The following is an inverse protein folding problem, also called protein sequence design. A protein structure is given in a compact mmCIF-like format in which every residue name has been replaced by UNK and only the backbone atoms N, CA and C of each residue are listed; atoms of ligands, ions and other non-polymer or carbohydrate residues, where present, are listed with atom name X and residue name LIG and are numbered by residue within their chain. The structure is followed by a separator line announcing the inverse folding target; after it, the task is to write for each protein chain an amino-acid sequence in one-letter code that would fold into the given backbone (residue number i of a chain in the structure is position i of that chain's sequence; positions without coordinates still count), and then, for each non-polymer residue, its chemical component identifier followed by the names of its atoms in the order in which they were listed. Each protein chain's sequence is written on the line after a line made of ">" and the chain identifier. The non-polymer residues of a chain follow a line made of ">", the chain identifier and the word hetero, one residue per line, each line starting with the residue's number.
data_IF_434063424749
#
_entry.id   IF_434063424749
#
_cell.length_a   1.000
_cell.length_b   1.000
_cell.length_c   1.000
_cell.angle_alpha   90.00
_cell.angle_beta   90.00
_cell.angle_gamma   90.00
#
_symmetry.space_group_name_H-M   'P 1'
#
loop_
_entity.id
_entity.type
_entity.pdbx_description
1 polymer ?
#
# COMPACT_ATOMS: atom_id res chain seq x y z
N UNK A 1 -1.77 21.38 -2.72
CA UNK A 1 -3.14 20.67 -2.82
C UNK A 1 -4.00 21.36 -3.86
N UNK A 2 -4.60 22.36 -3.46
CA UNK A 2 -5.28 23.71 -4.53
C UNK A 2 -4.61 23.79 -5.68
N UNK A 3 -2.98 24.55 -5.46
CA UNK A 3 -2.90 24.05 -6.94
C UNK A 3 -2.21 22.81 -8.00
N UNK A 4 -2.25 21.85 -7.33
CA UNK A 4 -2.61 20.39 -7.63
C UNK A 4 -3.66 20.24 -8.68
N UNK A 5 -5.26 20.73 -8.24
CA UNK A 5 -6.28 20.47 -8.00
C UNK A 5 -6.86 21.65 -9.55
N UNK A 6 -6.03 22.70 -9.29
CA UNK A 6 -6.72 23.92 -10.31
C UNK A 6 -5.43 23.48 -10.95
N UNK A 7 -4.57 22.79 -11.39
CA UNK A 7 -3.77 22.49 -12.35
C UNK A 7 -4.88 21.15 -13.63
N UNK A 8 -5.45 20.32 -12.80
CA UNK A 8 -6.29 19.42 -13.20
C UNK A 8 -6.94 19.82 -13.88
N UNK A 9 -8.12 20.79 -13.27
CA UNK A 9 -9.01 21.80 -13.67
C UNK A 9 -8.67 22.33 -14.84
N UNK A 10 -7.91 23.19 -14.84
CA UNK A 10 -7.11 23.94 -15.75
C UNK A 10 -6.65 22.84 -16.72
N UNK A 11 -6.43 21.42 -17.25
CA UNK A 11 -6.32 20.94 -17.85
C UNK A 11 -7.21 20.37 -18.75
N UNK A 12 -8.42 20.15 -17.94
CA UNK A 12 -9.51 19.53 -18.23
C UNK A 12 -10.41 20.66 -18.89
N UNK A 13 -10.56 22.15 -18.87
CA UNK A 13 -11.35 23.10 -19.39
C UNK A 13 -10.03 23.48 -20.55
N UNK A 14 -8.79 23.42 -20.81
CA UNK A 14 -8.04 22.99 -21.93
C UNK A 14 -8.39 21.82 -22.94
N UNK A 15 -8.75 20.75 -22.92
CA UNK A 15 -8.76 19.83 -23.40
C UNK A 15 -10.41 20.08 -23.88
N UNK A 16 -11.01 20.72 -23.17
CA UNK A 16 -12.58 20.68 -23.14
C UNK A 16 -12.54 21.94 -24.22
N UNK A 17 -11.66 22.71 -24.76
CA UNK A 17 -11.85 23.87 -25.52
C UNK A 17 -11.53 23.37 -26.76
N UNK A 18 -10.63 22.10 -26.90
CA UNK A 18 -10.26 21.56 -27.77
C UNK A 18 -10.97 20.53 -29.26
N UNK A 19 -12.25 20.43 -28.61
CA UNK A 19 -13.13 19.25 -28.60
C UNK A 19 -14.54 19.86 -28.40
N UNK A 20 -15.27 20.02 -29.90
CA UNK A 20 -16.43 20.83 -29.89
C UNK A 20 -17.38 20.24 -29.30
N UNK A 21 -17.69 18.50 -28.99
CA UNK A 21 -18.66 17.89 -28.89
C UNK A 21 -18.24 16.94 -27.04
N UNK A 22 -17.19 17.70 -26.77
CA UNK A 22 -17.10 17.77 -25.32
C UNK A 22 -18.33 17.71 -24.29
N UNK A 23 -18.89 17.46 -23.89
CA UNK A 23 -19.62 18.13 -22.72
C UNK A 23 -18.36 17.77 -21.21
N UNK A 24 -18.66 18.96 -20.64
CA UNK A 24 -18.11 19.59 -19.62
C UNK A 24 -19.36 18.50 -18.33
N UNK A 25 -18.65 17.81 -17.43
CA UNK A 25 -19.25 17.30 -16.51
C UNK A 25 -19.38 17.86 -15.40
N UNK A 26 -20.76 19.22 -14.95
CA UNK A 26 -20.27 19.20 -13.76
C UNK A 26 -19.87 18.32 -12.49
N UNK A 27 -18.83 18.91 -12.10
CA UNK A 27 -18.33 18.16 -10.81
C UNK A 27 -18.58 19.10 -9.35
N UNK A 28 -19.79 18.91 -8.26
CA UNK A 28 -20.00 19.38 -7.71
C UNK A 28 -18.99 18.80 -6.37
N UNK A 29 -18.59 19.93 -5.58
CA UNK A 29 -17.22 19.47 -4.93
C UNK A 29 -18.24 19.93 -3.14
N UNK A 30 -18.18 18.44 -2.50
CA UNK A 30 -19.07 18.90 -1.42
C UNK A 30 -18.07 17.99 -0.03
N UNK A 31 -17.93 18.52 0.66
CA UNK A 31 -16.81 18.21 2.08
C UNK A 31 -15.95 16.87 1.85
N UNK A 32 -15.40 17.88 -0.06
CA UNK A 32 -14.12 17.01 -0.55
C UNK A 32 -14.36 15.68 -1.40
N UNK A 33 -15.88 15.37 -1.58
CA UNK A 33 -16.74 14.56 -2.62
C UNK A 33 -16.06 15.29 -3.98
N UNK A 34 -15.37 14.70 -4.82
CA UNK A 34 -16.48 15.17 -6.28
C UNK A 34 -17.16 14.63 -6.89
N UNK A 35 -18.21 14.86 -6.62
CA UNK A 35 -19.39 14.73 -7.39
C UNK A 35 -20.00 14.27 -8.71
N UNK A 36 -19.69 13.06 -9.32
CA UNK A 36 -19.94 13.38 -10.64
C UNK A 36 -21.35 12.53 -10.94
N UNK A 37 -22.14 13.41 -12.07
CA UNK A 37 -23.15 12.84 -12.07
C UNK A 37 -23.15 11.00 -12.87
N UNK A 38 -24.12 10.32 -12.38
CA UNK A 38 -24.19 8.66 -12.92
C UNK A 38 -24.73 9.06 -14.06
N UNK A 39 -24.41 8.92 -15.22
CA UNK A 39 -24.61 8.70 -16.55
C UNK A 39 -25.32 7.27 -16.93
N UNK A 40 -27.08 6.70 -16.75
CA UNK A 40 -27.41 5.47 -17.12
C UNK A 40 -26.43 4.51 -18.03
N UNK A 41 -26.15 3.58 -17.14
CA UNK A 41 -25.66 2.40 -17.99
C UNK A 41 -26.13 1.66 -18.98
N UNK A 42 -25.77 1.36 -20.07
CA UNK A 42 -26.38 0.65 -21.26
C UNK A 42 -26.38 -0.64 -20.91
N UNK A 43 -27.74 -1.34 -21.09
CA UNK A 43 -28.22 -2.55 -20.04
C UNK A 43 -27.37 -3.82 -20.37
N UNK A 44 -26.27 -4.03 -20.79
CA UNK A 44 -25.15 -4.87 -21.37
C UNK A 44 -24.83 -5.27 -19.86
N UNK A 45 -24.56 -4.64 -18.65
CA UNK A 45 -23.52 -5.39 -17.56
C UNK A 45 -24.45 -5.72 -16.21
N UNK A 46 -26.10 -5.58 -16.53
CA UNK A 46 -26.94 -6.58 -15.58
C UNK A 46 -26.40 -7.78 -15.18
N UNK A 47 -25.30 -8.57 -15.35
CA UNK A 47 -24.91 -9.59 -15.10
C UNK A 47 -24.49 -9.53 -13.63
N UNK A 48 -24.50 -8.48 -12.87
CA UNK A 48 -23.95 -8.34 -11.31
C UNK A 48 -25.15 -7.23 -10.95
N UNK A 49 -26.28 -8.20 -10.06
CA UNK A 49 -26.99 -7.48 -9.47
C UNK A 49 -26.85 -7.25 -8.19
N UNK A 50 -25.71 -5.98 -8.18
CA UNK A 50 -25.90 -5.57 -6.55
C UNK A 50 -26.53 -4.46 -6.41
N UNK A 51 -27.76 -3.98 -5.92
CA UNK A 51 -28.85 -3.13 -5.60
C UNK A 51 -27.69 -1.98 -5.02
N UNK A 52 -27.48 -0.37 -5.74
CA UNK A 52 -26.52 0.65 -5.14
C UNK A 52 -27.43 1.11 -4.03
N UNK A 53 -27.00 1.75 -2.98
CA UNK A 53 -27.45 2.13 -1.64
C UNK A 53 -26.57 3.49 -1.55
N UNK A 54 -27.64 4.43 -0.82
CA UNK A 54 -26.84 5.90 -0.97
C UNK A 54 -26.40 5.77 0.29
N UNK A 55 -25.01 6.22 0.60
CA UNK A 55 -23.88 5.94 1.60
C UNK A 55 -24.43 7.28 2.93
N UNK A 56 -25.29 8.37 2.43
CA UNK A 56 -26.30 9.01 3.22
C UNK A 56 -27.35 8.75 4.15
N UNK A 57 -28.09 8.38 3.14
CA UNK A 57 -29.85 7.82 3.93
C UNK A 57 -29.72 6.36 3.80
N UNK A 58 -29.00 5.80 3.43
CA UNK A 58 -28.93 3.75 3.23
C UNK A 58 -29.87 3.35 2.32
N UNK A 59 -30.76 4.12 1.96
CA UNK A 59 -31.94 3.77 1.04
C UNK A 59 -31.18 3.64 -0.66
N UNK A 60 -32.22 2.18 -0.87
CA UNK A 60 -32.21 2.12 -2.39
C UNK A 60 -31.64 3.25 -3.58
N UNK A 61 -30.47 3.40 -4.50
CA UNK A 61 -30.75 4.23 -5.52
C UNK A 61 -31.31 3.10 -6.93
N UNK A 62 -32.47 4.00 -7.08
CA UNK A 62 -33.11 3.17 -8.16
C UNK A 62 -32.30 4.35 -9.57
N UNK A 63 -31.48 3.70 -10.23
CA UNK A 63 -30.40 4.49 -11.22
C UNK A 63 -31.64 4.47 -12.27
N UNK A 64 -32.82 4.69 -12.82
CA UNK A 64 -33.53 4.39 -13.58
C UNK A 64 -34.86 5.47 -13.57
N UNK A 65 -34.66 5.80 -12.07
CA UNK A 65 -36.23 6.88 -11.94
C UNK A 65 -35.25 8.13 -11.05
N UNK A 66 -33.93 7.96 -10.72
CA UNK A 66 -33.27 8.57 -9.61
C UNK A 66 -32.29 9.33 -10.11
N UNK A 67 -31.51 10.50 -10.24
CA UNK A 67 -30.09 10.71 -10.54
C UNK A 67 -29.26 10.32 -9.30
N UNK A 68 -28.36 9.58 -9.65
CA UNK A 68 -27.49 9.43 -8.46
C UNK A 68 -25.84 10.46 -8.74
N UNK A 69 -25.33 10.31 -7.90
CA UNK A 69 -23.91 11.00 -7.35
C UNK A 69 -23.08 9.91 -6.82
N UNK A 70 -21.61 10.03 -8.12
CA UNK A 70 -20.66 8.94 -7.11
C UNK A 70 -19.65 9.80 -6.84
N UNK A 71 -18.85 10.14 -6.16
CA UNK A 71 -17.68 10.41 -5.76
C UNK A 71 -16.43 9.98 -6.65
N UNK A 72 -15.66 10.26 -7.33
CA UNK A 72 -15.01 9.45 -7.78
C UNK A 72 -13.35 9.09 -7.06
N UNK A 73 -13.13 9.60 -6.29
CA UNK A 73 -12.11 9.69 -5.63
C UNK A 73 -12.18 8.82 -4.31
N UNK A 74 -14.10 8.04 -3.71
CA UNK A 74 -13.53 7.56 -2.54
C UNK A 74 -14.83 6.08 -3.03
N UNK A 75 -15.53 6.67 -4.36
CA UNK A 75 -16.87 5.70 -4.73
C UNK A 75 -18.02 6.00 -3.83
N UNK A 76 -18.07 7.11 -2.72
CA UNK A 76 -19.48 7.24 -1.48
C UNK A 76 -20.64 7.69 -2.69
N UNK A 77 -21.47 7.08 -2.73
CA UNK A 77 -22.62 7.33 -3.98
C UNK A 77 -23.78 8.06 -3.17
N UNK A 78 -24.82 8.61 -3.63
CA UNK A 78 -25.33 9.33 -2.82
C UNK A 78 -26.85 9.62 -3.35
N UNK A 79 -27.85 9.93 -3.37
CA UNK A 79 -29.07 10.19 -4.07
C UNK A 79 -28.81 11.82 -4.36
N UNK A 80 -29.79 12.74 -5.50
CA UNK A 80 -29.67 13.99 -5.80
C UNK A 80 -30.39 14.42 -4.91
N UNK A 81 -31.07 14.27 -4.07
CA UNK A 81 -31.87 14.74 -2.78
C UNK A 81 -31.29 14.78 -2.17
N UNK A 82 -30.31 13.57 -1.56
CA UNK A 82 -29.05 13.42 -0.33
C UNK A 82 -27.85 14.22 -0.65
N UNK A 83 -27.60 15.03 -1.91
CA UNK A 83 -26.36 15.73 -2.06
C UNK A 83 -25.85 16.30 -1.23
N UNK A 84 -26.79 17.78 -1.14
CA UNK A 84 -26.59 18.96 0.01
C UNK A 84 -26.40 18.39 1.65
N UNK A 85 -26.66 17.23 1.82
CA UNK A 85 -27.07 16.72 3.02
C UNK A 85 -26.20 15.85 3.21
N UNK A 86 -24.81 15.56 2.75
CA UNK A 86 -23.71 15.11 2.80
C UNK A 86 -23.00 15.43 4.00
N UNK A 87 -22.84 14.92 4.89
CA UNK A 87 -22.01 14.74 6.42
C UNK A 87 -20.58 14.24 6.75
N UNK A 88 -20.62 13.29 5.69
CA UNK A 88 -19.28 12.57 5.78
C UNK A 88 -18.07 13.06 4.97
N UNK A 89 -16.95 13.20 5.59
CA UNK A 89 -15.84 13.83 4.78
C UNK A 89 -15.21 12.68 3.43
N UNK A 90 -14.44 13.42 2.55
CA UNK A 90 -14.08 12.15 1.66
C UNK A 90 -13.36 11.28 2.31
N UNK A 91 -13.48 10.02 1.97
CA UNK A 91 -12.35 8.92 2.25
C UNK A 91 -10.99 9.30 2.03
N UNK A 92 -10.99 9.39 0.90
CA UNK A 92 -9.79 10.11 -0.04
C UNK A 92 -9.16 11.01 0.97
N UNK A 93 -10.10 11.99 1.32
CA UNK A 93 -8.95 13.23 2.05
C UNK A 93 -8.33 12.87 3.31
N UNK A 94 -9.05 11.84 3.99
CA UNK A 94 -9.00 11.36 5.18
C UNK A 94 -7.69 10.50 5.35
N UNK A 95 -7.77 9.99 4.32
CA UNK A 95 -6.86 8.67 4.04
C UNK A 95 -5.37 9.77 3.48
N UNK A 96 -5.64 10.76 2.52
CA UNK A 96 -4.42 11.30 2.19
C UNK A 96 -3.59 12.08 3.08
N UNK A 97 -3.95 12.46 4.09
CA UNK A 97 -4.07 13.17 5.59
C UNK A 97 -3.27 12.48 6.25
N UNK A 98 -4.00 11.20 7.26
CA UNK A 98 -3.12 9.82 7.31
C UNK A 98 -2.24 9.51 7.13
N UNK A 99 -2.09 9.22 5.94
CA UNK A 99 -0.99 8.56 4.70
C UNK A 99 -0.35 7.24 5.23
N UNK A 100 -0.72 6.54 6.46
CA UNK A 100 -0.63 5.67 6.90
C UNK A 100 -2.44 4.61 7.76
N UNK A 101 -2.35 2.84 7.73
CA UNK A 101 -3.31 3.18 8.37
C UNK A 101 -3.13 2.98 9.62
N UNK A 102 -4.51 2.56 10.91
CA UNK A 102 -4.19 2.92 11.98
C UNK A 102 -3.88 1.96 12.40
N UNK A 103 -2.68 1.91 13.40
CA UNK A 103 -1.09 0.94 13.64
C UNK A 103 -2.20 0.23 15.02
N UNK A 104 -2.95 0.57 15.79
CA UNK A 104 -3.78 -0.06 17.00
C UNK A 104 -4.31 -0.99 16.63
N UNK A 105 -4.64 -2.31 16.93
CA UNK A 105 -5.88 -3.03 17.20
C UNK A 105 -7.12 -2.45 17.48
N UNK A 106 -8.28 -2.43 16.93
CA UNK A 106 -9.43 -1.68 17.47
C UNK A 106 -9.44 -0.77 18.05
N UNK A 107 -8.88 0.32 18.44
CA UNK A 107 -8.31 1.35 19.35
C UNK A 107 -9.77 1.79 19.78
N UNK A 108 -10.45 0.63 20.99
CA UNK A 108 -11.98 1.07 21.52
C UNK A 108 -12.07 1.90 22.81
N UNK A 109 -12.81 3.12 22.20
CA UNK A 109 -12.77 4.25 23.50
C UNK A 109 -13.79 3.83 24.62
N UNK A 110 -14.89 3.17 24.11
CA UNK A 110 -15.80 2.40 24.93
C UNK A 110 -17.74 3.74 24.92
N UNK A 111 -18.71 3.42 24.86
CA UNK A 111 -19.62 3.70 24.27
C UNK A 111 -19.95 4.88 24.92
N UNK A 112 -19.58 5.24 26.28
CA UNK A 112 -19.41 6.33 27.71
C UNK A 112 -18.62 7.74 27.17
N UNK A 113 -17.59 7.29 26.55
CA UNK A 113 -16.50 8.04 26.00
C UNK A 113 -17.11 8.68 24.89
N UNK A 114 -17.34 7.96 23.94
CA UNK A 114 -18.12 8.67 22.35
C UNK A 114 -19.97 9.10 22.80
N UNK A 115 -19.99 9.44 23.95
CA UNK A 115 -21.40 10.31 24.78
C UNK A 115 -22.61 9.81 24.51
N UNK A 116 -22.54 7.88 24.21
CA UNK A 116 -23.47 7.40 23.63
C UNK A 116 -23.88 8.33 22.24
N UNK A 117 -23.17 8.46 21.34
CA UNK A 117 -23.73 9.17 19.96
C UNK A 117 -22.69 8.56 18.78
N UNK A 118 -23.47 8.09 17.74
CA UNK A 118 -22.68 7.90 16.83
C UNK A 118 -21.45 8.37 15.66
N UNK A 119 -20.52 7.72 15.77
CA UNK A 119 -18.71 8.34 15.88
C UNK A 119 -19.29 9.23 14.75
N UNK A 120 -20.21 8.81 13.36
CA UNK A 120 -20.26 9.51 11.79
C UNK A 120 -21.19 10.82 11.89
N UNK A 121 -22.55 10.23 12.01
CA UNK A 121 -23.94 11.50 11.97
C UNK A 121 -24.43 11.62 13.63
N UNK A 122 -23.88 11.61 14.32
CA UNK A 122 -23.90 11.92 15.94
C UNK A 122 -25.79 11.68 16.54
N UNK A 123 -25.99 10.10 15.66
CA UNK A 123 -27.26 10.18 16.35
C UNK A 123 -27.21 8.97 17.87
N UNK A 124 -28.23 9.64 18.69
CA UNK A 124 -28.35 8.82 20.25
C UNK A 124 -28.29 7.04 19.96
N UNK A 125 -27.10 6.49 20.56
CA UNK A 125 -27.02 4.83 20.99
C UNK A 125 -27.35 4.56 21.98
N UNK A 126 -28.03 3.45 22.14
CA UNK A 126 -28.11 2.94 23.02
C UNK A 126 -28.29 1.19 23.15
N UNK A 127 -27.79 0.32 23.87
CA UNK A 127 -28.03 -0.68 24.34
C UNK A 127 -29.51 -1.00 24.68
N UNK A 128 -29.95 -1.83 24.18
CA UNK A 128 -30.79 -2.13 25.05
C UNK A 128 -31.28 -2.87 25.85
N UNK A 129 -31.14 -2.10 26.88
CA UNK A 129 -31.62 -2.40 28.60
C UNK A 129 -32.67 -2.63 28.95
N UNK A 130 -33.16 -4.18 28.65
CA UNK A 130 -34.00 -4.62 29.53
C UNK A 130 -33.82 -4.83 31.00
N UNK A 131 -33.22 -3.60 31.76
CA UNK A 131 -32.98 -3.87 32.91
C UNK A 131 -34.37 -3.43 33.79
N UNK A 132 -34.54 -4.92 34.35
CA UNK A 132 -35.66 -4.52 35.77
C UNK A 132 -35.07 -3.55 36.57
N UNK A 133 -34.89 -2.08 36.91
CA UNK A 133 -34.71 -1.26 37.47
C UNK A 133 -35.39 -1.62 39.06
N UNK A 134 -34.81 -2.29 39.78
CA UNK A 134 -35.41 -2.72 41.34
C UNK A 134 -35.13 -1.73 42.22
N UNK A 135 -36.05 -0.61 42.41
CA UNK A 135 -36.14 0.34 43.18
C UNK A 135 -37.11 0.20 44.36
N UNK A 136 -37.04 0.30 45.57
CA UNK A 136 -37.96 -0.03 46.76
C UNK A 136 -38.70 -1.26 46.99
N UNK A 137 -38.46 -2.57 45.71
CA UNK A 137 -39.36 -3.73 45.77
C UNK A 137 -39.58 -3.48 44.71
N UNK A 138 -39.80 -2.44 44.03
CA UNK A 138 -40.99 -2.79 42.64
C UNK A 138 -40.25 -2.58 41.13
N UNK A 139 -40.81 -3.58 40.62
CA UNK A 139 -39.92 -3.77 39.42
C UNK A 139 -40.58 -2.93 38.07
N UNK A 140 -39.61 -1.85 37.65
CA UNK A 140 -39.92 -1.04 36.50
C UNK A 140 -39.15 -1.50 35.69
N UNK A 141 -39.93 -2.10 34.67
CA UNK A 141 -39.94 -2.64 33.14
C UNK A 141 -40.37 -1.05 32.40
N UNK A 142 -38.48 -0.47 31.90
CA UNK A 142 -38.54 0.51 31.14
C UNK A 142 -38.03 0.25 29.61
N UNK A 143 -39.11 -0.05 28.79
CA UNK A 143 -38.92 -0.39 27.47
C UNK A 143 -38.24 0.67 26.50
N UNK A 144 -37.56 1.10 26.45
CA UNK A 144 -37.13 2.10 25.76
C UNK A 144 -37.65 2.12 23.93
N UNK A 145 -38.62 2.26 23.66
CA UNK A 145 -39.18 2.66 22.45
C UNK A 145 -38.72 2.52 21.08
N UNK A 146 -37.19 3.37 21.25
CA UNK A 146 -36.72 3.58 20.30
C UNK A 146 -35.02 3.40 20.50
N UNK A 147 -34.50 1.89 20.75
CA UNK A 147 -33.41 1.71 21.24
C UNK A 147 -32.47 1.73 19.45
N UNK A 148 -31.44 2.44 19.27
CA UNK A 148 -30.38 2.08 18.02
C UNK A 148 -29.42 1.47 18.48
N UNK A 149 -29.52 0.04 18.55
CA UNK A 149 -28.21 -0.64 18.48
C UNK A 149 -27.09 0.00 17.75
N UNK A 150 -25.97 0.22 18.67
CA UNK A 150 -24.89 0.44 18.11
C UNK A 150 -23.83 -1.21 17.66
N UNK A 151 -23.46 -0.37 16.60
CA UNK A 151 -22.11 -1.41 15.85
C UNK A 151 -20.68 -0.61 15.98
N UNK A 152 -20.02 -1.52 16.47
CA UNK A 152 -18.48 -1.36 16.91
C UNK A 152 -17.73 -1.55 15.38
N UNK A 153 -17.15 -0.38 14.72
CA UNK A 153 -15.94 -0.90 13.50
C UNK A 153 -14.54 -1.10 13.98
N UNK A 154 -14.03 -2.40 13.82
CA UNK A 154 -12.71 -3.00 14.28
C UNK A 154 -11.44 -2.01 13.71
N UNK A 155 -11.64 -1.33 12.77
CA UNK A 155 -10.35 -0.20 12.36
C UNK A 155 -10.55 0.55 12.81
N UNK A 156 -11.83 1.77 13.58
CA UNK A 156 -11.61 3.06 13.99
C UNK A 156 -11.81 2.52 15.47
N UNK A 157 -12.31 1.63 16.10
CA UNK A 157 -12.42 1.18 17.63
C UNK A 157 -13.65 2.06 17.83
N UNK A 158 -14.48 2.64 17.36
CA UNK A 158 -15.24 3.29 17.54
C UNK A 158 -17.02 3.07 16.99
N UNK A 159 -18.10 3.31 17.85
CA UNK A 159 -19.56 3.05 17.98
C UNK A 159 -20.42 4.10 16.64
N UNK A 160 -21.05 3.18 15.74
CA UNK A 160 -21.66 4.02 15.01
C UNK A 160 -23.21 3.03 14.69
N UNK A 161 -24.15 3.84 14.34
CA UNK A 161 -25.81 3.81 13.72
C UNK A 161 -25.73 2.33 12.84
N UNK A 162 -26.67 1.72 12.85
CA UNK A 162 -26.65 0.77 11.16
C UNK A 162 -26.91 1.30 9.73
N UNK A 163 -27.21 2.67 10.54
CA UNK A 163 -27.11 3.75 8.67
C UNK A 163 -25.91 4.31 8.13
N UNK A 164 -24.91 4.45 9.31
CA UNK A 164 -23.12 4.32 8.83
C UNK A 164 -22.76 3.07 9.21
N UNK A 165 -23.16 1.82 9.59
CA UNK A 165 -22.06 0.66 9.76
C UNK A 165 -23.41 -0.07 9.64
N UNK A 166 -22.77 -0.66 7.73
CA UNK A 166 -23.95 -1.62 7.53
C UNK A 166 -23.58 -3.19 7.54
N UNK A 167 -22.75 -3.02 8.81
CA UNK A 167 -21.86 -4.35 9.15
C UNK A 167 -20.64 -5.05 7.41
N UNK A 168 -20.63 -4.25 6.96
CA UNK A 168 -19.63 -4.27 5.86
C UNK A 168 -18.60 -5.30 6.50
N UNK A 169 -16.94 -6.22 5.64
CA UNK A 169 -16.40 -6.79 6.38
C UNK A 169 -15.24 -6.01 5.29
N UNK A 170 -13.95 -6.01 5.98
CA UNK A 170 -12.76 -6.00 5.48
C UNK A 170 -11.51 -6.73 6.32
N UNK A 171 -10.27 -6.67 5.45
CA UNK A 171 -9.40 -7.19 6.57
C UNK A 171 -8.80 -5.90 7.55
N UNK A 172 -8.27 -6.40 8.16
CA UNK A 172 -7.59 -4.93 9.32
C UNK A 172 -6.40 -4.97 8.80
N UNK A 173 -5.67 -3.62 8.53
CA UNK A 173 -3.93 -3.48 8.49
C UNK A 173 -3.70 -3.91 9.70
N UNK A 174 -4.14 -3.59 11.18
CA UNK A 174 -3.39 -3.09 12.15
C UNK A 174 -3.36 -4.68 12.80
N UNK A 175 -4.10 -5.45 12.42
CA UNK A 175 -4.78 -6.94 12.63
C UNK A 175 -3.39 -7.92 11.74
N UNK A 176 -3.10 -7.29 10.25
CA UNK A 176 -2.04 -8.01 9.50
C UNK A 176 -1.17 -8.12 10.38
N UNK A 177 -0.65 -6.67 10.58
CA UNK A 177 0.50 -5.68 11.00
C UNK A 177 1.12 -6.39 11.95
N UNK A 178 0.40 -7.13 13.14
CA UNK A 178 0.41 -7.39 14.40
C UNK A 178 0.80 -8.59 14.88
N UNK A 179 -0.14 -9.22 13.92
CA UNK A 179 -0.81 -10.54 14.72
C UNK A 179 -0.90 -11.50 12.99
N UNK A 180 -0.63 -10.99 12.22
CA UNK A 180 -0.96 -11.58 10.59
C UNK A 180 -1.47 -12.49 10.36
N UNK A 181 -3.01 -11.86 10.75
CA UNK A 181 -4.46 -12.11 10.99
C UNK A 181 -5.51 -11.47 10.11
N UNK A 182 -5.26 -12.08 8.80
CA UNK A 182 -6.62 -11.57 8.01
C UNK A 182 -7.85 -11.96 7.56
N UNK A 183 -8.52 -12.89 8.74
CA UNK A 183 -9.98 -12.71 9.10
C UNK A 183 -10.27 -11.57 8.99
N UNK A 184 -11.47 -11.28 7.98
CA UNK A 184 -12.29 -9.45 8.09
C UNK A 184 -12.96 -9.70 9.19
N UNK A 185 -12.88 -8.25 9.37
CA UNK A 185 -14.00 -7.92 10.54
C UNK A 185 -14.35 -6.89 9.94
N UNK A 186 -15.79 -6.28 11.13
CA UNK A 186 -17.01 -5.56 10.88
C UNK A 186 -16.15 -4.09 10.82
N UNK A 187 -16.63 -3.71 9.68
CA UNK A 187 -16.64 -2.38 9.67
C UNK A 187 -17.42 -1.12 9.16
N UNK A 188 -17.45 0.49 9.44
CA UNK A 188 -18.23 1.26 9.36
C UNK A 188 -18.16 1.78 7.78
N UNK A 189 -18.74 2.31 7.03
CA UNK A 189 -19.06 2.85 5.42
C UNK A 189 -17.71 3.73 4.95
N UNK A 190 -17.07 4.63 6.15
CA UNK A 190 -16.16 5.42 5.72
C UNK A 190 -14.56 4.60 5.86
N UNK A 191 -14.82 3.71 6.64
CA UNK A 191 -13.64 2.71 7.41
C UNK A 191 -13.30 1.85 6.32
N UNK A 192 -14.43 1.19 5.37
CA UNK A 192 -14.25 0.44 4.56
C UNK A 192 -13.68 1.07 3.07
N UNK A 193 -14.15 2.72 2.67
CA UNK A 193 -13.38 3.42 2.03
C UNK A 193 -11.95 3.74 2.00
N UNK A 194 -11.64 3.93 3.08
CA UNK A 194 -10.45 4.25 3.56
C UNK A 194 -9.41 3.22 3.69
N UNK A 195 -9.77 1.96 3.96
CA UNK A 195 -8.75 0.53 3.96
C UNK A 195 -8.81 0.02 2.62
N UNK A 196 -9.95 0.50 1.61
CA UNK A 196 -9.75 -0.22 0.10
C UNK A 196 -8.98 0.93 -0.67
N UNK A 197 -8.46 2.12 0.10
CA UNK A 197 -7.96 3.38 -0.82
C UNK A 197 -6.23 3.11 -0.68
N UNK A 198 -6.03 2.47 0.65
CA UNK A 198 -4.92 2.49 1.18
C UNK A 198 -4.14 1.06 0.61
N UNK A 199 -5.00 -0.03 0.42
CA UNK A 199 -4.91 -1.49 0.38
C UNK A 199 -3.65 -1.51 -0.55
N UNK A 200 -3.25 -0.73 -1.77
CA UNK A 200 -2.61 -1.01 -2.96
C UNK A 200 -1.06 0.00 -2.59
N UNK A 201 -1.61 0.79 -1.27
CA UNK A 201 -0.47 1.74 -0.94
C UNK A 201 1.09 1.30 -0.37
N UNK A 202 2.15 1.35 -1.02
CA UNK A 202 3.38 0.73 0.06
C UNK A 202 3.64 1.88 1.04
N UNK A 203 3.10 1.74 1.88
CA UNK A 203 3.03 2.72 3.17
C UNK A 203 3.68 2.03 4.76
N UNK A 204 3.79 0.83 4.39
CA UNK A 204 4.21 -0.31 5.67
C UNK A 204 5.63 -0.41 6.10
N UNK A 205 6.11 0.28 6.67
CA UNK A 205 7.33 -0.16 7.09
C UNK A 205 7.47 -1.68 7.93
N UNK A 206 7.34 -2.78 7.64
CA UNK A 206 7.38 -3.89 8.51
C UNK A 206 7.79 -4.35 8.86
N UNK A 207 9.36 -4.33 8.79
CA UNK A 207 9.86 -5.37 9.74
C UNK A 207 10.83 -4.30 10.60
N UNK A 208 10.61 -2.50 10.39
CA UNK A 208 10.80 -1.80 11.64
C UNK A 208 9.60 -2.30 12.91
N UNK A 209 8.25 -2.24 12.45
CA UNK A 209 7.14 -2.41 12.95
C UNK A 209 6.83 -3.84 13.52
N UNK A 210 7.09 -4.68 13.47
CA UNK A 210 7.36 -6.17 13.82
C UNK A 210 8.46 -7.24 12.97
N UNK A 211 9.45 -7.08 13.79
CA UNK A 211 10.81 -8.04 13.12
C UNK A 211 10.63 -9.24 13.17
N UNK A 212 9.58 -9.71 13.88
CA UNK A 212 9.64 -11.60 14.70
C UNK A 212 8.63 -11.84 13.45
N UNK A 213 7.95 -11.23 12.60
CA UNK A 213 7.28 -11.75 11.21
C UNK A 213 7.76 -12.57 10.52
N UNK A 214 9.12 -11.52 10.35
CA UNK A 214 10.26 -12.13 9.23
C UNK A 214 11.41 -13.88 9.65
N UNK A 215 10.76 -13.77 11.27
CA UNK A 215 11.78 -15.15 12.07
C UNK A 215 10.27 -15.82 11.69
N UNK A 216 9.11 -15.87 11.73
CA UNK A 216 8.12 -16.75 12.35
C UNK A 216 7.26 -17.42 11.02
N UNK A 217 7.66 -16.19 9.69
CA UNK A 217 6.59 -16.41 8.59
C UNK A 217 7.61 -16.67 7.53
N UNK A 218 8.08 -17.76 7.32
CA UNK A 218 9.61 -18.22 6.10
C UNK A 218 8.66 -17.55 4.16
N UNK A 219 7.67 -16.98 4.31
CA UNK A 219 7.49 -17.13 2.94
C UNK A 219 7.52 -15.60 2.94
N UNK A 220 7.79 -14.82 4.22
CA UNK A 220 7.49 -13.38 4.10
C UNK A 220 9.22 -12.85 4.05
N UNK A 221 10.02 -13.87 4.68
CA UNK A 221 11.65 -14.06 4.63
C UNK A 221 12.24 -14.18 3.11
N UNK A 222 11.33 -14.59 3.09
CA UNK A 222 11.75 -15.35 1.05
C UNK A 222 11.29 -13.93 0.28
N UNK A 223 10.16 -13.25 0.24
CA UNK A 223 9.73 -12.52 -0.41
C UNK A 223 10.72 -10.93 -0.13
N UNK A 224 11.35 -10.92 1.43
CA UNK A 224 12.15 -9.90 1.50
C UNK A 224 13.46 -10.30 0.44
N UNK A 225 14.28 -11.57 0.66
CA UNK A 225 15.38 -11.83 -0.03
C UNK A 225 15.36 -12.05 -1.47
N UNK A 226 14.19 -12.13 -1.82
CA UNK A 226 14.11 -12.02 -3.50
C UNK A 226 13.59 -10.44 -3.75
N UNK A 227 13.27 -9.43 -3.09
CA UNK A 227 13.11 -8.25 -3.33
C UNK A 227 14.72 -7.27 -3.19
N UNK A 228 15.37 -7.73 -2.21
CA UNK A 228 16.81 -7.64 -2.13
C UNK A 228 17.48 -7.85 -3.80
N UNK A 229 17.34 -8.97 -3.60
CA UNK A 229 17.70 -9.37 -5.21
C UNK A 229 17.67 -8.73 -6.63
N UNK A 230 16.09 -8.38 -6.53
CA UNK A 230 15.48 -7.58 -7.30
C UNK A 230 16.27 -6.18 -7.48
N UNK A 231 16.35 -5.49 -5.88
CA UNK A 231 16.59 -4.65 -6.19
C UNK A 231 18.28 -4.11 -6.40
N UNK A 232 19.42 -4.98 -5.97
CA UNK A 232 20.54 -5.29 -6.41
C UNK A 232 20.76 -5.80 -8.31
N UNK A 233 19.25 -6.69 -9.47
CA UNK A 233 19.37 -6.78 -10.07
C UNK A 233 18.80 -5.04 -11.11
N UNK A 234 18.36 -4.36 -10.66
CA UNK A 234 17.59 -2.85 -11.05
C UNK A 234 18.49 -2.43 -11.78
N UNK A 235 19.77 -2.39 -11.21
CA UNK A 235 21.23 -0.86 -11.62
C UNK A 235 21.56 -1.97 -12.98
N UNK A 236 21.51 -3.44 -13.15
CA UNK A 236 21.83 -4.08 -14.15
C UNK A 236 20.97 -3.61 -15.33
N UNK A 237 19.23 -3.88 -15.32
CA UNK A 237 18.26 -3.63 -16.07
C UNK A 237 18.14 -2.00 -16.69
N UNK A 238 17.99 -0.94 -15.51
CA UNK A 238 17.97 0.09 -16.21
C UNK A 238 19.02 1.16 -16.70
N UNK A 239 20.16 0.24 -16.45
CA UNK A 239 21.49 0.82 -17.67
C UNK A 239 21.85 -0.03 -18.54
N UNK A 240 20.47 -0.98 -18.80
CA UNK A 240 20.88 -1.73 -20.34
C UNK A 240 19.85 -1.36 -20.90
N UNK A 241 20.42 -1.06 -22.51
CA UNK A 241 19.87 -0.25 -23.36
C UNK A 241 18.81 -1.55 -23.83
N UNK A 242 18.92 -3.04 -24.21
CA UNK A 242 18.89 -4.10 -24.81
C UNK A 242 17.53 -4.72 -23.57
N UNK A 243 17.42 -4.24 -22.42
CA UNK A 243 15.94 -4.48 -21.49
C UNK A 243 15.12 -3.15 -21.73
N UNK A 244 15.60 -1.61 -21.78
CA UNK A 244 15.34 -0.70 -22.19
C UNK A 244 14.10 -0.52 -23.40
N UNK A 245 14.87 -1.10 -24.90
CA UNK A 245 14.06 -1.49 -25.82
C UNK A 245 13.09 -2.62 -25.61
N UNK A 246 13.09 -3.36 -24.95
CA UNK A 246 12.24 -4.33 -24.53
C UNK A 246 10.72 -3.97 -23.91
N UNK A 247 11.30 -3.12 -22.77
CA UNK A 247 10.45 -2.09 -21.92
C UNK A 247 10.27 -3.65 -20.70
N UNK A 248 11.06 -4.38 -20.25
CA UNK A 248 10.95 -5.15 -19.70
C UNK A 248 10.52 -5.07 -18.23
N UNK A 249 11.55 -4.15 -17.65
CA UNK A 249 10.88 -3.59 -16.13
C UNK A 249 9.40 -3.54 -16.13
N UNK A 250 9.01 -2.27 -17.25
CA UNK A 250 7.80 -1.81 -17.05
C UNK A 250 6.90 -2.57 -17.12
N UNK A 251 6.69 -3.73 -18.28
CA UNK A 251 5.79 -4.59 -18.82
C UNK A 251 5.71 -6.05 -17.58
N UNK A 252 7.14 -5.75 -16.76
CA UNK A 252 6.69 -7.58 -15.98
C UNK A 252 6.13 -6.84 -14.63
N UNK A 253 7.05 -5.59 -14.16
CA UNK A 253 6.13 -4.96 -12.63
C UNK A 253 5.31 -4.71 -13.16
N UNK A 254 4.80 -3.29 -13.97
CA UNK A 254 3.88 -2.50 -14.06
C UNK A 254 3.51 -1.58 -12.61
N UNK A 255 2.65 -1.64 -12.36
CA UNK A 255 2.58 -0.57 -11.39
C UNK A 255 3.28 -0.80 -9.57
N UNK A 256 3.22 -1.91 -9.88
CA UNK A 256 4.18 -3.06 -8.66
C UNK A 256 5.82 -2.18 -8.27
N UNK A 257 6.16 -0.50 -8.34
CA UNK A 257 7.19 -0.64 -8.66
C UNK A 257 8.35 -1.01 -7.51
N UNK A 258 7.36 -0.59 -6.14
CA UNK A 258 8.32 -0.12 -5.10
C UNK A 258 8.41 -2.05 -4.54
N UNK A 259 8.08 -3.00 -5.07
CA UNK A 259 8.84 -4.66 -5.24
C UNK A 259 10.11 -4.72 -5.29
N UNK A 260 10.84 -3.53 -6.06
CA UNK A 260 12.06 -3.06 -6.57
C UNK A 260 12.84 -2.28 -6.03
N UNK A 261 12.16 -1.42 -5.90
CA UNK A 261 12.20 0.20 -5.26
C UNK A 261 12.67 0.11 -3.65
N UNK A 262 12.24 -0.23 -2.48
CA UNK A 262 12.68 -0.62 -1.61
C UNK A 262 11.88 -1.95 -1.18
N UNK A 263 12.90 -2.79 -0.08
CA UNK A 263 12.77 -3.84 0.31
C UNK A 263 11.66 -3.28 2.08
N UNK A 264 11.87 -2.26 2.23
CA UNK A 264 11.38 -2.12 3.68
C UNK A 264 9.40 -1.76 3.71
N UNK A 265 8.97 -1.11 2.44
CA UNK A 265 8.29 -1.30 2.22
C UNK A 265 7.29 -1.91 1.80
N UNK A 266 5.58 -1.78 2.62
CA UNK A 266 4.71 -2.86 2.04
C UNK A 266 3.30 -2.07 1.48
N UNK A 267 2.83 -2.77 1.30
CA UNK A 267 1.51 -2.83 1.01
C UNK A 267 0.37 -3.75 1.76
N UNK A 268 -0.90 -3.66 2.11
CA UNK A 268 -1.66 -4.16 2.92
C UNK A 268 -1.95 -5.38 1.82
N UNK A 269 -2.46 -5.01 0.21
CA UNK A 269 -2.48 -6.44 -0.96
C UNK A 269 -1.43 -7.06 -0.88
N UNK A 270 0.51 -6.26 -0.77
CA UNK A 270 1.14 -7.25 -0.54
C UNK A 270 1.27 -8.26 0.60
N UNK A 271 0.90 -8.25 2.04
CA UNK A 271 0.73 -9.08 3.01
C UNK A 271 -0.35 -9.89 2.74
N UNK A 272 -1.29 -9.75 2.05
CA UNK A 272 -2.15 -10.79 1.52
C UNK A 272 -1.82 -11.81 0.29
N UNK A 273 -0.53 -11.13 -0.73
CA UNK A 273 0.44 -12.13 -1.38
C UNK A 273 0.58 -12.78 -1.03
N UNK A 274 1.04 -12.52 0.44
CA UNK A 274 2.35 -13.31 0.98
C UNK A 274 1.51 -14.62 1.25
N UNK A 275 0.47 -14.27 2.24
CA UNK A 275 -0.36 -15.30 2.62
C UNK A 275 -0.61 -16.21 1.88
N UNK A 276 -1.21 -15.88 0.52
CA UNK A 276 -1.98 -16.56 -0.47
C UNK A 276 -1.30 -17.52 -1.13
N UNK A 277 0.23 -16.63 -1.62
CA UNK A 277 1.39 -17.19 -2.19
C UNK A 277 1.49 -16.69 -3.46
N UNK A 278 0.47 -15.43 -4.29
CA UNK A 278 0.35 -14.93 -5.43
C UNK A 278 1.68 -14.04 -5.38
N UNK A 279 2.28 -13.63 -4.00
CA UNK A 279 3.42 -12.57 -4.65
C UNK A 279 3.98 -13.30 -4.36
N UNK A 280 4.82 -14.31 -3.45
CA UNK A 280 5.96 -15.32 -3.99
C UNK A 280 5.77 -15.37 -5.07
N UNK A 281 5.00 -16.47 -5.81
CA UNK A 281 5.28 -16.86 -7.32
C UNK A 281 4.95 -15.58 -8.02
N UNK A 282 4.82 -14.39 -7.96
CA UNK A 282 4.97 -13.45 -8.73
C UNK A 282 6.47 -13.20 -8.90
N UNK A 283 7.38 -12.92 -7.69
CA UNK A 283 8.36 -12.15 -7.33
C UNK A 283 9.77 -13.68 -8.09
N UNK A 284 9.45 -14.80 -7.73
CA UNK A 284 10.34 -15.75 -8.35
C UNK A 284 10.39 -15.86 -10.02
N UNK A 285 8.88 -16.00 -10.38
CA UNK A 285 8.74 -15.62 -11.96
C UNK A 285 9.36 -14.13 -12.47
N UNK A 286 9.43 -13.10 -11.72
CA UNK A 286 10.20 -12.13 -12.42
C UNK A 286 11.45 -11.93 -11.66
N UNK A 287 12.07 -12.69 -10.65
CA UNK A 287 13.19 -12.89 -10.43
C UNK A 287 14.08 -13.81 -11.65
N UNK A 288 13.32 -14.93 -12.06
CA UNK A 288 14.21 -15.96 -12.97
C UNK A 288 14.02 -14.69 -14.69
N UNK A 289 12.87 -14.26 -14.81
CA UNK A 289 12.83 -13.59 -16.37
C UNK A 289 13.97 -12.39 -16.37
N UNK A 290 14.14 -11.57 -14.75
CA UNK A 290 15.00 -10.46 -15.41
C UNK A 290 17.08 -11.15 -15.36
N UNK A 291 17.12 -12.65 -14.33
CA UNK A 291 18.03 -13.32 -13.68
C UNK A 291 18.59 -13.89 -15.02
N UNK A 292 17.09 -14.22 -15.90
CA UNK A 292 17.69 -14.73 -17.69
C UNK A 292 17.93 -13.65 -18.61
N UNK A 293 17.57 -12.56 -18.62
CA UNK A 293 17.73 -11.32 -19.35
C UNK A 293 19.64 -11.18 -18.93
N UNK A 294 19.26 -11.05 -17.53
CA UNK A 294 20.53 -10.73 -17.19
C UNK A 294 21.98 -11.44 -17.54
N UNK A 295 22.19 -12.48 -17.78
CA UNK A 295 22.83 -13.91 -17.56
C UNK A 295 23.20 -13.83 -19.44
N UNK A 296 22.27 -13.45 -19.57
CA UNK A 296 22.14 -13.89 -21.43
C UNK A 296 22.40 -12.44 -21.95
N UNK A 297 22.17 -11.52 -22.03
CA UNK A 297 22.50 -10.00 -22.50
C UNK A 297 24.23 -9.75 -22.09
N UNK A 298 24.83 -9.41 -23.43
CA UNK A 298 26.07 -9.21 -23.56
C UNK A 298 26.38 -7.77 -22.68
N UNK A 299 25.76 -7.04 -22.89
CA UNK A 299 25.58 -5.56 -22.36
C UNK A 299 25.78 -6.02 -20.27
N UNK A 300 25.06 -6.78 -20.18
CA UNK A 300 24.98 -6.71 -18.42
C UNK A 300 25.73 -7.82 -18.29
N UNK A 301 25.99 -8.72 -18.70
CA UNK A 301 27.59 -9.67 -18.41
C UNK A 301 28.40 -9.51 -18.74
N UNK A 302 28.83 -8.34 -19.76
CA UNK A 302 29.94 -7.24 -19.33
C UNK A 302 30.05 -6.66 -18.24
N UNK A 303 29.05 -6.41 -17.20
CA UNK A 303 29.15 -6.00 -15.89
C UNK A 303 29.18 -7.17 -15.12
N UNK A 304 29.41 -8.05 -15.38
CA UNK A 304 29.88 -9.43 -13.97
C UNK A 304 31.36 -9.28 -13.34
N UNK A 305 31.09 -9.50 -12.18
CA UNK A 305 32.36 -9.76 -11.94
C UNK A 305 33.12 -11.50 -11.67
N UNK A 306 34.27 -11.56 -11.69
CA UNK A 306 35.01 -12.57 -11.50
C UNK A 306 35.59 -12.80 -10.05
N UNK A 307 35.31 -13.89 -9.21
CA UNK A 307 35.96 -13.60 -7.73
C UNK A 307 37.63 -13.96 -7.45
N UNK A 308 38.31 -12.52 -7.35
CA UNK A 308 39.72 -12.68 -7.53
C UNK A 308 40.34 -13.23 -6.40
N UNK A 309 39.35 -14.21 -5.69
CA UNK A 309 40.23 -15.06 -4.72
C UNK A 309 39.93 -16.37 -5.36
N UNK A 310 39.44 -17.15 -5.91
CA UNK A 310 39.52 -18.37 -6.65
C UNK A 310 39.68 -18.66 -8.33
N UNK A 311 40.50 -19.52 -8.82
CA UNK A 311 40.69 -19.95 -9.85
C UNK A 311 39.37 -20.11 -10.83
N UNK A 312 38.56 -20.01 -10.61
CA UNK A 312 37.27 -20.13 -11.09
C UNK A 312 36.62 -19.08 -11.70
N UNK A 313 36.51 -19.40 -13.28
CA UNK A 313 36.27 -18.19 -14.42
C UNK A 313 34.71 -17.90 -14.44
N UNK A 314 34.03 -18.45 -13.42
CA UNK A 314 32.31 -18.24 -13.58
C UNK A 314 32.09 -16.89 -12.90
N UNK A 315 31.41 -16.21 -13.97
CA UNK A 315 30.94 -14.89 -13.51
C UNK A 315 29.93 -14.94 -12.66
N UNK A 316 29.83 -13.87 -11.54
CA UNK A 316 29.23 -13.55 -10.36
C UNK A 316 28.72 -12.63 -10.39
N UNK A 317 27.67 -12.69 -10.12
CA UNK A 317 26.90 -10.90 -9.63
C UNK A 317 26.13 -10.94 -8.43
N UNK A 318 26.12 -9.57 -7.88
CA UNK A 318 25.33 -9.00 -6.32
C UNK A 318 24.60 -9.76 -6.19
N UNK A 319 23.42 -10.46 -6.59
CA UNK A 319 21.66 -10.88 -6.52
C UNK A 319 22.43 -12.28 -6.23
N UNK A 320 23.29 -13.19 -6.11
CA UNK A 320 23.91 -14.61 -6.48
C UNK A 320 23.95 -15.26 -4.98
N UNK A 321 23.35 -16.08 -4.32
CA UNK A 321 23.23 -16.51 -3.15
C UNK A 321 24.73 -16.75 -2.57
N UNK A 322 25.90 -17.45 -3.18
CA UNK A 322 27.07 -17.23 -2.56
C UNK A 322 27.83 -16.21 -2.98
N UNK A 323 27.19 -14.95 -3.39
CA UNK A 323 27.61 -13.40 -3.85
C UNK A 323 27.91 -12.54 -1.90
N UNK A 324 29.15 -12.16 -2.27
CA UNK A 324 29.22 -10.90 -1.40
C UNK A 324 29.88 -9.73 -1.82
N UNK A 325 29.35 -8.68 -2.01
CA UNK A 325 30.26 -7.52 -2.40
C UNK A 325 30.00 -6.54 -1.29
N UNK A 326 31.50 -5.84 -1.68
CA UNK A 326 32.47 -5.04 -0.64
C UNK A 326 31.47 -3.57 -0.30
N UNK A 327 31.70 -3.39 0.80
CA UNK A 327 30.73 -2.08 0.82
C UNK A 327 31.62 -0.60 0.44
N UNK A 328 32.66 -0.78 0.43
CA UNK A 328 33.44 0.20 -0.45
C UNK A 328 33.83 -0.03 -1.60
N UNK A 329 33.92 -0.34 -2.08
CA UNK A 329 34.27 -0.46 -3.43
C UNK A 329 33.10 -1.43 -4.81
N UNK A 330 32.13 -2.13 -4.28
CA UNK A 330 31.41 -3.09 -4.79
C UNK A 330 31.73 -3.71 -5.81
N UNK A 331 32.74 -4.28 -5.38
CA UNK A 331 33.18 -5.72 -5.72
C UNK A 331 33.04 -6.74 -5.21
N UNK A 332 32.79 -7.82 -6.21
CA UNK A 332 31.99 -9.00 -5.96
C UNK A 332 32.97 -10.45 -5.69
N UNK A 333 32.71 -10.81 -4.84
CA UNK A 333 33.69 -12.15 -4.29
C UNK A 333 32.64 -13.30 -4.39
N UNK A 334 32.91 -14.55 -4.00
CA UNK A 334 32.27 -15.50 -3.46
C UNK A 334 32.61 -15.36 -1.85
N UNK A 335 31.17 -15.74 -1.05
CA UNK A 335 31.12 -15.43 0.24
C UNK A 335 32.33 -16.14 0.99
N UNK A 336 32.10 -17.60 0.56
CA UNK A 336 33.22 -18.39 1.06
C UNK A 336 34.96 -18.25 0.95
N UNK A 337 35.05 -17.45 -0.34
CA UNK A 337 36.32 -17.06 -0.18
C UNK A 337 36.73 -15.69 0.33
N UNK A 338 35.88 -14.73 0.64
CA UNK A 338 35.94 -13.37 1.15
C UNK A 338 36.34 -13.66 2.66
N UNK A 339 35.43 -14.65 3.38
CA UNK A 339 35.44 -15.87 4.60
C UNK A 339 36.40 -16.26 5.18
N UNK A 340 37.38 -17.21 4.19
CA UNK A 340 38.79 -17.77 4.28
C UNK A 340 39.80 -16.65 3.63
N UNK A 341 39.45 -15.26 3.42
CA UNK A 341 40.73 -14.22 3.75
C UNK A 341 40.38 -12.93 3.98
N UNK A 342 39.99 -13.68 5.79
CA UNK A 342 39.77 -12.66 7.15
C UNK A 342 38.62 -11.53 6.51
N UNK A 343 37.69 -11.39 5.69
CA UNK A 343 36.55 -10.79 5.20
C UNK A 343 37.43 -9.09 4.71
N UNK A 344 38.57 -9.39 4.20
CA UNK A 344 39.22 -7.88 3.65
C UNK A 344 39.44 -8.38 1.93
N UNK A 345 38.64 -6.87 1.78
CA UNK A 345 38.61 -6.63 -0.17
C UNK A 345 39.99 -7.09 -0.67
N UNK A 346 40.51 -7.30 -1.63
CA UNK A 346 41.42 -7.94 -1.88
C UNK A 346 41.93 -6.37 -2.90
N UNK A 347 40.55 -5.84 -3.74
CA UNK A 347 40.63 -4.51 -4.39
C UNK A 347 41.11 -3.54 -3.67
N UNK A 348 39.98 -3.38 -2.19
CA UNK A 348 40.49 -2.09 -1.46
C UNK A 348 41.93 -2.42 -1.02
N UNK A 349 42.33 -3.55 -0.67
CA UNK A 349 44.09 -3.48 0.09
C UNK A 349 45.04 -3.28 -1.38
N UNK A 350 44.75 -3.44 -2.59
CA UNK A 350 45.54 -2.72 -3.28
C UNK A 350 45.62 -1.49 -3.33
N UNK A 351 44.14 -0.99 -3.64
CA UNK A 351 44.20 0.54 -3.94
C UNK A 351 44.57 1.01 -2.71
N UNK A 352 44.58 0.86 -1.31
CA UNK A 352 45.53 1.48 -0.09
C UNK A 352 46.94 1.21 -0.10
N UNK A 353 47.22 0.25 -0.67
CA UNK A 353 48.78 -0.29 -1.19
C UNK A 353 49.45 1.17 -1.79
N UNK A 354 48.88 0.93 -3.34
CA UNK A 354 49.15 1.88 -4.42
C UNK A 354 49.16 3.51 -3.87
N UNK A 355 48.13 3.47 -2.96
CA UNK A 355 47.85 5.36 -2.42
C UNK A 355 49.21 5.31 -1.23
N UNK A 356 49.31 4.52 -0.58
CA UNK A 356 50.52 4.78 0.15
C UNK A 356 51.29 4.83 -0.23
N UNK A 357 51.68 4.22 -1.45
CA UNK A 357 53.06 3.96 -1.88
C UNK A 357 53.33 5.39 -3.04
N UNK A 358 51.99 5.78 -3.73
CA UNK A 358 52.27 7.59 -4.50
C UNK A 358 51.76 8.46 -3.60
N UNK A 359 52.12 8.78 -2.03
CA UNK A 359 52.43 9.05 -1.00
C UNK A 359 53.58 8.76 0.08
N UNK A 360 54.02 8.09 -0.44
CA UNK A 360 55.77 8.22 -0.28
C UNK A 360 56.30 8.58 -1.32
N UNK A 361 56.29 8.25 -2.51
CA UNK A 361 56.94 8.88 -3.42
C UNK A 361 56.93 10.83 -3.73
N UNK A 362 55.58 10.73 -3.49
CA UNK A 362 55.17 12.33 -3.06
C UNK A 362 56.07 13.42 -2.25
N UNK A 363 56.04 12.28 -0.65
CA UNK A 363 56.92 12.80 0.12
C UNK A 363 58.58 12.78 -0.08
N UNK A 364 59.09 12.04 -0.56
CA UNK A 364 60.56 11.86 -1.47
C UNK A 364 60.98 12.93 -2.44
N UNK A 365 60.07 13.48 -3.20
CA UNK A 365 60.20 14.21 -4.44
C UNK A 365 60.15 15.61 -3.09
N UNK A 366 59.39 15.78 -2.74
CA UNK A 366 58.94 16.91 -1.68
C UNK A 366 60.22 17.60 -0.32
N UNK A 367 60.92 16.33 0.28
CA UNK A 367 62.03 15.91 1.13
C UNK A 367 63.55 16.01 0.08
N UNK A 368 63.12 16.27 -1.29
CA UNK A 368 64.57 16.49 -2.52
C UNK A 368 65.85 15.28 -1.96
N UNK A 369 64.99 13.90 -2.23
CA UNK A 369 65.75 12.30 -2.35
C UNK A 369 65.51 12.16 -3.87
#
# INVERSE_FOLDING_TARGET
>A
RHLVELRYRYRELVDYSRDPEAILEETEVILGHHFVRRKQFPFQQLQQKRNLYCDHCSGVIWNVVQASYVCNDCSFAVHHKCLRSVIRICAHIVTTEHKQPIECICPEIGLAFQKYTCAECGTQLSYNTSTAINCFGLEFKAEKLNSIQPRLCDYTGLYYCPACHWNDTSIIPARVTNNWDFVPRKVCRASRQQISLLLHKPVIRLEERNPRLFTFIPQLAEVKRVREQLGEMKRYLIACRLADERKLVAKQIGERRHLMESVDLYSVADLVGVEDGTLVGHLRTLRATFEHHIRSCLICSGKAYICEFCNNDQILFPFDDNAVSCTRCNTVSHRECYQRKGMKCAKCTRLRRRALQTLREQLDLENGN
#
